data_IF_922491020696
#
_entry.id   IF_922491020696
#
_cell.length_a   1.000
_cell.length_b   1.000
_cell.length_c   1.000
_cell.angle_alpha   90.00
_cell.angle_beta   90.00
_cell.angle_gamma   90.00
#
_symmetry.space_group_name_H-M   'P 1'
#
loop_
_entity.id
_entity.type
_entity.pdbx_description
1 polymer ?
#
# COMPACT_ATOMS: atom_id res chain seq x y z
N UNK A 1 -6.75 -4.57 -47.41
CA UNK A 1 -6.46 -5.51 -46.48
C UNK A 1 -8.05 -5.94 -45.90
N UNK A 2 -8.03 -7.19 -45.93
CA UNK A 2 -9.72 -7.20 -45.23
C UNK A 2 -9.33 -7.78 -43.60
N UNK A 3 -9.15 -7.57 -43.13
CA UNK A 3 -8.58 -7.62 -41.33
C UNK A 3 -9.75 -8.81 -41.45
N UNK A 4 -9.69 -9.91 -40.77
CA UNK A 4 -10.02 -11.22 -40.06
C UNK A 4 -10.99 -10.56 -38.78
N UNK A 5 -12.70 -10.35 -39.14
CA UNK A 5 -12.99 -10.43 -37.56
C UNK A 5 -13.40 -11.39 -36.77
N UNK A 6 -12.94 -12.79 -37.17
CA UNK A 6 -13.31 -13.51 -36.28
C UNK A 6 -11.60 -14.02 -35.72
N UNK A 7 -10.70 -12.83 -35.49
CA UNK A 7 -9.50 -13.12 -35.00
C UNK A 7 -9.32 -13.70 -33.29
N UNK A 8 -9.41 -15.18 -33.86
CA UNK A 8 -9.59 -15.86 -32.01
C UNK A 8 -7.83 -16.66 -31.72
N UNK A 9 -6.91 -15.69 -31.59
CA UNK A 9 -6.00 -15.96 -31.42
C UNK A 9 -5.38 -16.68 -30.13
N UNK A 10 -4.63 -17.18 -29.73
CA UNK A 10 -4.47 -17.90 -28.37
C UNK A 10 -2.88 -18.34 -28.02
N UNK A 11 -2.60 -17.84 -26.95
CA UNK A 11 -0.96 -18.04 -26.83
C UNK A 11 -0.38 -19.49 -27.00
N UNK A 12 0.45 -20.25 -27.49
CA UNK A 12 1.28 -21.16 -27.07
C UNK A 12 1.08 -22.20 -25.68
N UNK A 13 0.83 -22.91 -25.67
CA UNK A 13 0.24 -23.56 -24.27
C UNK A 13 1.63 -23.82 -23.36
N UNK A 14 2.54 -23.99 -23.97
CA UNK A 14 4.05 -23.89 -23.08
C UNK A 14 4.24 -22.19 -22.33
N UNK A 15 3.61 -21.05 -23.03
CA UNK A 15 3.52 -19.78 -22.46
C UNK A 15 3.11 -20.07 -21.39
N UNK A 16 3.82 -19.51 -20.39
CA UNK A 16 3.00 -18.97 -19.08
C UNK A 16 1.77 -17.93 -18.83
N UNK A 17 0.54 -17.99 -18.31
CA UNK A 17 -0.63 -17.19 -18.72
C UNK A 17 -0.83 -16.78 -17.30
N UNK A 18 -0.56 -15.36 -17.19
CA UNK A 18 -1.08 -14.92 -15.66
C UNK A 18 -2.26 -14.09 -16.26
N UNK A 19 -3.24 -13.87 -15.28
CA UNK A 19 -4.65 -13.37 -15.44
C UNK A 19 -4.70 -12.35 -13.85
N UNK A 20 -4.85 -11.17 -14.29
CA UNK A 20 -5.38 -9.87 -13.30
C UNK A 20 -6.62 -8.99 -13.47
N UNK A 21 -6.68 -8.66 -12.65
CA UNK A 21 -7.69 -7.34 -12.37
C UNK A 21 -6.78 -6.13 -11.64
N UNK A 22 -6.76 -5.06 -12.52
CA UNK A 22 -6.62 -4.08 -12.03
C UNK A 22 -7.79 -2.96 -11.64
N UNK A 23 -7.17 -2.06 -10.21
CA UNK A 23 -7.48 -1.35 -9.78
C UNK A 23 -7.00 -0.12 -9.14
N UNK A 24 -7.70 0.91 -8.98
CA UNK A 24 -7.38 1.85 -7.77
C UNK A 24 -7.41 2.30 -6.79
N UNK A 25 -6.96 2.77 -5.79
CA UNK A 25 -7.75 3.41 -4.91
C UNK A 25 -6.73 4.98 -4.40
N UNK A 26 -8.10 5.85 -4.66
CA UNK A 26 -7.30 7.32 -4.70
C UNK A 26 -6.34 7.75 -5.60
N UNK A 27 -6.32 6.91 -7.02
CA UNK A 27 -5.30 6.68 -7.95
C UNK A 27 -4.38 6.38 -7.76
N UNK A 28 -3.99 5.33 -6.49
CA UNK A 28 -2.80 4.23 -6.35
C UNK A 28 -3.10 2.86 -6.86
N UNK A 29 -2.68 2.73 -8.26
CA UNK A 29 -2.67 1.50 -9.18
C UNK A 29 -2.52 0.42 -8.12
N UNK A 30 -3.45 -0.57 -8.14
CA UNK A 30 -3.42 -2.11 -7.66
C UNK A 30 -3.96 -3.02 -8.96
N UNK A 31 -2.59 -3.96 -9.03
CA UNK A 31 -2.98 -5.20 -10.14
C UNK A 31 -2.83 -6.67 -9.01
N UNK A 32 -4.29 -7.15 -9.23
CA UNK A 32 -4.43 -8.17 -8.36
C UNK A 32 -4.39 -9.60 -9.40
N UNK A 33 -3.59 -10.35 -9.05
CA UNK A 33 -3.52 -12.05 -9.48
C UNK A 33 -4.89 -12.71 -9.38
N UNK A 34 -5.28 -12.72 -10.35
CA UNK A 34 -6.56 -14.01 -10.21
C UNK A 34 -6.61 -15.03 -10.68
N UNK A 35 -5.02 -15.37 -11.90
CA UNK A 35 -5.30 -17.08 -11.91
C UNK A 35 -3.76 -17.13 -12.63
N UNK A 36 -3.18 -18.39 -12.78
CA UNK A 36 -1.67 -18.02 -13.76
C UNK A 36 -0.73 -18.67 -12.81
N UNK A 37 -0.85 -18.02 -11.61
CA UNK A 37 0.64 -18.12 -10.26
C UNK A 37 0.71 -19.61 -10.04
N UNK A 38 2.12 -19.83 -9.62
CA UNK A 38 2.53 -21.50 -9.21
C UNK A 38 1.70 -22.06 -7.63
N UNK A 39 1.76 -22.82 -7.22
CA UNK A 39 1.47 -22.95 -5.83
C UNK A 39 2.49 -21.97 -4.90
N UNK A 40 1.44 -21.45 -3.85
CA UNK A 40 2.45 -20.71 -2.57
C UNK A 40 2.55 -21.31 -1.62
N UNK A 41 3.66 -21.63 -0.95
CA UNK A 41 3.82 -22.57 0.33
C UNK A 41 4.17 -21.67 1.51
N UNK A 42 3.51 -22.19 2.51
CA UNK A 42 3.53 -20.91 3.92
C UNK A 42 2.20 -21.58 4.58
N UNK A 43 3.25 -21.25 5.91
CA UNK A 43 1.68 -21.47 6.75
C UNK A 43 1.67 -20.31 7.34
N UNK A 44 2.28 -19.25 6.91
CA UNK A 44 2.11 -17.86 7.51
C UNK A 44 2.06 -16.93 6.54
N UNK A 45 1.56 -15.85 6.46
CA UNK A 45 1.46 -15.16 5.27
C UNK A 45 2.82 -14.32 5.41
N UNK A 46 3.89 -14.62 5.88
CA UNK A 46 5.69 -13.69 6.08
C UNK A 46 6.02 -15.15 5.03
N UNK A 47 5.49 -16.10 5.42
CA UNK A 47 6.09 -17.41 4.55
C UNK A 47 6.02 -17.45 3.49
N UNK A 48 4.54 -17.24 3.01
CA UNK A 48 4.17 -17.44 1.82
C UNK A 48 5.05 -16.02 0.69
N UNK A 49 4.78 -14.81 1.47
CA UNK A 49 5.72 -13.86 1.02
C UNK A 49 6.97 -14.07 0.59
N UNK A 50 7.64 -14.90 1.62
CA UNK A 50 9.88 -15.58 1.36
C UNK A 50 9.35 -16.00 -0.18
N UNK A 51 8.48 -17.25 0.36
CA UNK A 51 8.38 -18.09 -0.53
C UNK A 51 8.40 -17.76 -2.21
N UNK A 52 7.66 -16.76 -2.44
CA UNK A 52 7.29 -16.49 -3.36
C UNK A 52 8.45 -15.27 -3.51
N UNK A 53 9.07 -14.65 -2.81
CA UNK A 53 9.96 -14.01 -3.22
C UNK A 53 11.07 -14.68 -3.97
N UNK A 54 11.83 -15.64 -3.17
CA UNK A 54 13.15 -16.61 -3.19
C UNK A 54 12.50 -17.28 -4.74
N UNK A 55 11.47 -17.97 -5.21
CA UNK A 55 10.89 -18.81 -5.93
C UNK A 55 10.19 -18.08 -7.34
N UNK A 56 9.92 -17.03 -7.15
CA UNK A 56 9.19 -16.87 -7.52
C UNK A 56 8.75 -15.01 -8.74
N UNK A 57 10.08 -14.32 -8.03
CA UNK A 57 10.05 -13.04 -7.79
C UNK A 57 10.42 -12.48 -9.50
N UNK A 58 10.79 -13.18 -10.69
CA UNK A 58 10.78 -12.85 -11.93
C UNK A 58 8.99 -12.49 -12.46
N UNK A 59 7.82 -13.37 -11.67
CA UNK A 59 6.64 -12.93 -11.88
C UNK A 59 6.53 -11.47 -11.45
N UNK A 60 6.82 -11.14 -10.36
CA UNK A 60 6.81 -9.80 -9.69
C UNK A 60 7.64 -8.86 -10.67
N UNK A 61 8.57 -8.77 -10.88
CA UNK A 61 9.64 -8.27 -12.06
C UNK A 61 8.79 -8.26 -13.34
N UNK A 62 8.31 -9.51 -14.02
CA UNK A 62 7.59 -8.94 -15.56
C UNK A 62 6.59 -8.44 -15.47
N UNK A 63 5.80 -8.18 -14.53
CA UNK A 63 4.28 -7.97 -14.32
C UNK A 63 3.92 -6.60 -13.61
N UNK A 64 5.31 -6.11 -13.14
CA UNK A 64 5.24 -4.70 -12.63
C UNK A 64 6.20 -4.14 -13.09
N UNK A 65 7.13 -4.73 -13.73
CA UNK A 65 7.69 -3.37 -14.99
C UNK A 65 7.43 -3.73 -16.09
N UNK A 66 7.86 -3.00 -16.84
CA UNK A 66 8.02 -2.51 -18.62
C UNK A 66 8.24 -4.11 -19.01
N UNK A 67 7.44 -4.14 -20.14
CA UNK A 67 6.36 -3.94 -20.70
C UNK A 67 4.79 -4.29 -19.74
N UNK A 68 4.93 -4.68 -18.80
CA UNK A 68 3.49 -5.21 -18.97
C UNK A 68 3.26 -4.24 -17.38
N UNK A 69 4.34 -4.04 -16.61
CA UNK A 69 3.40 -2.29 -16.06
C UNK A 69 4.72 -1.43 -16.17
N UNK A 70 4.42 -0.51 -14.95
CA UNK A 70 5.11 1.17 -15.18
C UNK A 70 5.41 0.86 -13.82
N UNK A 71 6.64 2.13 -13.93
CA UNK A 71 6.65 2.73 -12.44
C UNK A 71 5.96 3.54 -11.60
N UNK A 72 6.20 3.29 -10.79
CA UNK A 72 5.24 3.13 -9.36
C UNK A 72 4.08 1.86 -9.65
N UNK A 73 3.93 0.95 -10.04
CA UNK A 73 3.47 -0.26 -10.23
C UNK A 73 3.10 -1.13 -9.11
N UNK A 74 2.07 -0.94 -8.69
CA UNK A 74 1.83 -1.94 -7.42
C UNK A 74 0.97 -2.60 -7.19
N UNK A 75 1.00 -4.11 -6.94
CA UNK A 75 0.55 -5.72 -6.99
C UNK A 75 -0.08 -5.92 -5.69
N UNK A 76 -0.84 -7.37 -5.45
CA UNK A 76 -1.51 -7.60 -4.44
C UNK A 76 -1.52 -9.43 -5.19
N UNK A 77 -1.18 -10.08 -4.16
CA UNK A 77 -1.68 -11.86 -4.59
C UNK A 77 -2.31 -12.16 -2.84
N UNK A 78 -3.77 -12.67 -4.03
CA UNK A 78 -4.74 -13.24 -2.72
C UNK A 78 -3.82 -14.76 -2.87
N UNK A 79 -4.08 -15.21 -1.59
CA UNK A 79 -4.24 -16.71 -1.24
C UNK A 79 -5.01 -17.03 0.08
N UNK A 80 -5.24 -18.65 0.05
CA UNK A 80 -5.84 -19.39 0.67
C UNK A 80 -5.42 -18.75 2.49
N UNK A 81 -6.74 -18.33 3.58
CA UNK A 81 -5.94 -17.57 4.74
C UNK A 81 -5.12 -18.37 5.58
N UNK A 82 -4.45 -17.81 6.29
CA UNK A 82 -3.52 -18.99 7.54
C UNK A 82 -4.36 -19.28 8.79
N UNK A 83 -5.44 -18.24 8.96
CA UNK A 83 -6.16 -18.17 10.49
C UNK A 83 -7.43 -18.92 9.47
N UNK A 84 -8.20 -19.30 11.05
CA UNK A 84 -9.41 -20.28 10.98
C UNK A 84 -10.37 -19.24 10.32
N UNK A 85 -11.11 -18.02 10.71
CA UNK A 85 -11.70 -17.35 10.73
C UNK A 85 -11.53 -16.10 9.89
N UNK A 86 -10.37 -16.21 9.04
CA UNK A 86 -9.52 -15.03 7.86
C UNK A 86 -10.76 -15.88 6.57
N UNK A 87 -11.36 -14.81 6.01
CA UNK A 87 -11.86 -14.80 4.17
C UNK A 87 -10.61 -15.13 3.33
N UNK A 88 -9.64 -14.36 3.02
CA UNK A 88 -8.44 -15.07 2.75
C UNK A 88 -6.97 -14.36 3.05
N UNK A 89 -6.00 -14.79 2.62
CA UNK A 89 -4.65 -13.94 3.08
C UNK A 89 -4.24 -13.36 1.97
N UNK A 90 -3.48 -12.21 2.17
CA UNK A 90 -2.54 -11.32 1.13
C UNK A 90 -1.25 -10.98 1.39
N UNK A 91 -0.61 -11.06 0.18
CA UNK A 91 0.81 -10.46 0.84
C UNK A 91 1.00 -9.16 -1.21
N UNK A 92 1.79 -8.12 -0.64
CA UNK A 92 1.98 -7.05 -2.00
C UNK A 92 3.23 -7.34 -2.59
N UNK A 93 3.03 -6.51 -3.42
CA UNK A 93 4.47 -6.37 -4.59
C UNK A 93 4.28 -4.86 -5.52
N UNK A 94 6.00 -4.82 -5.35
CA UNK A 94 5.77 -3.37 -5.92
C UNK A 94 7.04 -3.65 -7.14
N UNK A 95 7.48 -2.33 -7.70
CA UNK A 95 8.65 -2.36 -8.67
C UNK A 95 10.11 -2.85 -7.79
N UNK A 96 10.35 -2.61 -6.48
CA UNK A 96 11.89 -2.71 -6.13
C UNK A 96 11.28 -3.74 -5.05
N UNK A 97 10.14 -4.83 -4.79
CA UNK A 97 10.38 -5.60 -3.81
C UNK A 97 8.89 -6.07 -3.43
N UNK A 98 8.66 -6.11 -1.75
CA UNK A 98 7.55 -6.45 -1.04
C UNK A 98 7.12 -5.33 0.03
N UNK A 99 5.93 -5.08 -0.25
CA UNK A 99 5.63 -4.25 1.02
C UNK A 99 5.20 -5.49 2.39
N UNK A 100 4.97 -4.56 3.51
CA UNK A 100 4.66 -5.09 4.60
C UNK A 100 3.23 -4.86 4.86
N UNK A 101 2.48 -3.98 4.74
CA UNK A 101 0.65 -3.37 4.97
C UNK A 101 0.81 -2.62 3.57
N UNK A 102 -0.48 -2.62 3.14
CA UNK A 102 -1.15 -1.38 2.34
C UNK A 102 -1.82 -1.59 2.76
N UNK A 103 -2.38 -0.08 2.80
CA UNK A 103 -4.21 0.48 3.34
C UNK A 103 -4.73 0.69 1.82
N UNK A 104 -4.45 1.07 0.59
CA UNK A 104 -4.98 1.02 -0.31
C UNK A 104 -5.37 -0.47 -0.99
N UNK A 105 -4.55 -0.77 -0.55
CA UNK A 105 -5.23 -2.23 -1.58
C UNK A 105 -6.33 -3.29 -0.72
N UNK A 106 -6.65 -2.91 1.06
CA UNK A 106 -7.35 -2.95 1.57
C UNK A 106 -8.48 -2.90 1.14
N UNK A 107 -8.75 -1.52 0.54
CA UNK A 107 -9.88 -0.94 0.35
C UNK A 107 -10.12 -1.51 -1.23
N UNK A 108 -9.05 -1.85 -1.70
CA UNK A 108 -9.22 -2.05 -3.40
C UNK A 108 -9.26 -3.62 -3.41
N UNK A 109 -8.73 -4.83 -2.50
CA UNK A 109 -9.18 -5.90 -2.38
C UNK A 109 -10.83 -6.40 -1.96
N UNK A 110 -10.94 -5.67 -1.10
CA UNK A 110 -12.61 -5.88 -0.42
C UNK A 110 -13.22 -5.12 -1.50
N UNK A 111 -13.16 -4.18 -2.42
CA UNK A 111 -13.99 -3.47 -3.71
C UNK A 111 -13.90 -4.71 -4.45
N UNK A 112 -12.91 -5.25 -4.82
CA UNK A 112 -12.72 -6.39 -5.89
C UNK A 112 -13.82 -7.47 -5.52
N UNK A 113 -13.11 -7.68 -4.39
CA UNK A 113 -13.68 -9.56 -4.09
C UNK A 113 -15.39 -9.43 -4.10
N UNK A 114 -16.15 -8.67 -3.61
CA UNK A 114 -17.05 -8.27 -3.45
C UNK A 114 -18.35 -7.84 -4.78
N UNK A 115 -17.36 -6.74 -5.67
CA UNK A 115 -18.07 -6.40 -6.39
C UNK A 115 -18.03 -7.65 -7.72
N UNK A 116 -16.73 -8.32 -7.75
CA UNK A 116 -16.71 -9.59 -9.03
C UNK A 116 -17.48 -10.82 -8.62
N UNK A 117 -17.93 -10.73 -7.41
CA UNK A 117 -18.45 -11.88 -6.81
C UNK A 117 -17.76 -13.28 -6.18
N UNK A 118 -16.34 -12.91 -6.50
CA UNK A 118 -15.45 -14.01 -5.71
C UNK A 118 -15.87 -14.44 -4.18
N UNK A 119 -16.36 -13.28 -3.21
CA UNK A 119 -16.87 -13.71 -2.65
C UNK A 119 -18.50 -13.26 -2.06
N UNK A 120 -18.97 -13.81 -2.21
CA UNK A 120 -20.81 -13.61 -2.03
C UNK A 120 -21.05 -13.36 -0.44
N UNK A 121 -21.61 -12.25 -0.43
CA UNK A 121 -22.18 -11.60 1.28
C UNK A 121 -23.65 -11.09 0.52
N UNK A 122 -24.19 -11.17 1.37
CA UNK A 122 -26.01 -10.87 1.43
C UNK A 122 -25.98 -9.63 2.22
N UNK A 123 -25.51 -9.07 3.36
CA UNK A 123 -25.25 -8.24 4.05
C UNK A 123 -25.65 -6.81 3.25
N UNK A 124 -25.73 -5.42 3.61
CA UNK A 124 -25.49 -3.82 3.02
C UNK A 124 -23.97 -3.56 3.55
N UNK A 125 -23.82 -3.98 4.34
CA UNK A 125 -22.16 -4.22 5.02
C UNK A 125 -21.09 -5.30 5.41
N UNK A 126 -21.30 -5.67 4.86
CA UNK A 126 -20.41 -7.22 4.82
C UNK A 126 -18.98 -7.05 5.42
N UNK A 127 -18.78 -7.85 6.81
CA UNK A 127 -16.94 -7.62 6.94
C UNK A 127 -16.82 -9.27 6.27
N UNK A 128 -15.41 -8.27 5.77
CA UNK A 128 -14.08 -9.35 5.20
C UNK A 128 -12.55 -8.86 6.22
N UNK A 129 -12.24 -10.49 6.37
CA UNK A 129 -11.54 -10.43 7.61
C UNK A 129 -10.21 -10.88 6.29
N UNK A 130 -9.22 -10.54 6.55
CA UNK A 130 -7.79 -10.29 5.62
C UNK A 130 -7.02 -10.80 6.40
N UNK A 131 -5.97 -11.98 6.01
CA UNK A 131 -4.69 -12.13 6.89
C UNK A 131 -3.72 -11.74 5.83
N UNK A 132 -2.69 -10.50 6.46
CA UNK A 132 -1.77 -9.76 5.76
C UNK A 132 -0.31 -9.78 6.35
N UNK A 133 0.36 -9.43 6.11
CA UNK A 133 2.10 -9.76 6.73
C UNK A 133 2.07 -9.13 8.34
N UNK A 134 1.47 -7.99 8.47
CA UNK A 134 1.64 -7.46 10.07
C UNK A 134 0.57 -7.74 10.86
N UNK A 135 -0.47 -8.88 9.93
CA UNK A 135 -1.55 -9.17 11.20
C UNK A 135 -2.80 -9.75 10.20
N UNK A 136 -3.90 -9.35 11.34
CA UNK A 136 -5.30 -9.64 10.77
C UNK A 136 -5.59 -8.23 10.66
N UNK A 137 -6.38 -7.54 9.18
CA UNK A 137 -7.17 -6.95 8.95
C UNK A 137 -8.65 -6.98 9.01
N UNK A 138 -9.28 -6.20 9.74
CA UNK A 138 -10.72 -6.11 9.71
C UNK A 138 -11.67 -5.01 8.96
N UNK A 139 -11.99 -5.65 7.74
CA UNK A 139 -12.87 -4.95 6.96
C UNK A 139 -14.19 -4.63 6.70
N UNK A 140 -14.77 -3.30 6.96
CA UNK A 140 -16.26 -2.84 6.56
C UNK A 140 -16.58 -2.44 5.09
N UNK A 141 -17.54 -3.34 4.35
CA UNK A 141 -17.49 -3.01 3.01
C UNK A 141 -19.17 -1.83 3.26
N UNK A 142 -19.13 -1.32 2.75
CA UNK A 142 -20.39 0.19 2.69
C UNK A 142 -21.47 0.27 1.33
N UNK A 143 -22.37 -0.67 0.86
CA UNK A 143 -22.95 -0.84 -0.12
C UNK A 143 -24.29 0.26 -0.43
N UNK A 144 -23.83 0.47 -1.62
CA UNK A 144 -25.25 1.16 -1.94
C UNK A 144 -25.78 0.51 -3.51
N UNK A 145 -27.09 0.04 -3.38
CA UNK A 145 -27.40 -0.56 -4.86
C UNK A 145 -26.50 -1.70 -5.42
N UNK A 146 -26.15 -2.78 -4.30
CA UNK A 146 -25.08 -3.85 -4.26
C UNK A 146 -24.25 -3.72 -4.83
N UNK A 147 -23.63 -2.49 -5.02
CA UNK A 147 -22.43 -2.09 -5.03
C UNK A 147 -21.31 -1.56 -3.97
N UNK A 148 -19.91 -1.83 -3.77
CA UNK A 148 -19.06 -1.47 -2.37
C UNK A 148 -19.27 0.36 -3.28
N UNK A 149 -19.44 1.13 -2.37
CA UNK A 149 -19.35 2.47 -2.04
C UNK A 149 -18.22 2.75 -1.75
N UNK A 150 -17.74 2.06 -0.52
CA UNK A 150 -16.50 2.66 0.48
C UNK A 150 -16.38 1.45 1.15
N UNK A 151 -14.95 1.56 1.61
CA UNK A 151 -14.78 0.21 2.35
C UNK A 151 -13.91 1.17 4.13
N UNK A 152 -14.13 0.35 4.65
CA UNK A 152 -13.19 0.94 6.25
C UNK A 152 -12.57 -0.26 6.51
N UNK A 153 -11.15 0.05 7.08
CA UNK A 153 -10.63 -1.04 7.54
C UNK A 153 -9.92 -0.76 9.48
N UNK A 154 -9.95 -1.99 9.92
CA UNK A 154 -9.41 -1.34 11.50
C UNK A 154 -7.73 -2.42 10.93
N UNK A 155 -6.85 -1.08 11.24
CA UNK A 155 -5.38 -1.57 10.44
C UNK A 155 -4.34 -2.23 11.89
N UNK A 156 -3.39 -2.74 12.29
CA UNK A 156 -3.03 -2.48 13.51
C UNK A 156 -2.46 -2.21 14.23
N UNK A 157 -2.58 -1.99 15.45
CA UNK A 157 -1.76 -1.36 16.29
C UNK A 157 -0.98 -0.38 15.53
N UNK A 158 -0.83 0.68 15.79
CA UNK A 158 0.12 1.94 14.86
C UNK A 158 0.49 2.90 16.25
N UNK A 159 1.50 2.94 16.14
CA UNK A 159 2.34 3.89 17.33
C UNK A 159 3.11 4.89 16.75
N UNK A 160 3.47 5.96 17.57
CA UNK A 160 4.88 6.81 16.88
C UNK A 160 5.95 6.26 18.05
N UNK A 161 6.87 6.15 17.15
CA UNK A 161 8.47 5.43 17.69
C UNK A 161 9.59 6.37 17.87
N UNK A 162 9.19 7.36 17.66
CA UNK A 162 10.57 8.61 17.50
C UNK A 162 10.15 9.95 17.45
N UNK A 163 9.78 10.65 18.44
CA UNK A 163 9.44 12.21 18.25
C UNK A 163 10.36 13.28 17.84
N UNK A 164 9.58 14.20 17.02
CA UNK A 164 10.83 15.48 17.05
C UNK A 164 12.77 15.54 16.76
N UNK A 165 12.74 14.37 16.24
CA UNK A 165 14.05 14.00 16.04
C UNK A 165 14.59 14.63 15.01
N UNK A 166 16.01 14.41 14.61
CA UNK A 166 16.81 15.58 13.44
C UNK A 166 17.64 14.97 12.99
N UNK A 167 17.70 14.29 11.48
CA UNK A 167 18.38 13.49 10.82
C UNK A 167 19.15 14.50 9.93
N UNK A 168 21.03 14.46 9.88
CA UNK A 168 21.42 14.81 8.81
C UNK A 168 21.45 14.33 7.50
N UNK A 169 21.08 14.86 6.56
CA UNK A 169 20.39 14.54 5.51
C UNK A 169 21.67 15.13 4.37
N UNK A 170 22.45 14.61 3.66
CA UNK A 170 23.35 14.86 2.67
C UNK A 170 22.87 15.95 1.74
N UNK A 171 23.13 16.90 1.01
CA UNK A 171 22.89 18.34 0.14
C UNK A 171 21.58 19.03 0.65
N UNK A 172 20.81 18.35 1.80
CA UNK A 172 19.50 19.16 2.69
C UNK A 172 19.96 19.88 3.78
N UNK A 173 20.72 19.25 4.55
CA UNK A 173 20.86 19.32 5.61
C UNK A 173 20.11 18.76 6.99
N UNK A 174 20.18 20.03 8.03
CA UNK A 174 19.21 19.11 9.18
C UNK A 174 17.62 19.17 8.83
N UNK A 175 16.84 18.27 8.83
CA UNK A 175 15.66 17.61 8.67
C UNK A 175 15.28 16.96 10.06
N UNK A 176 13.98 18.00 10.56
CA UNK A 176 12.91 17.43 11.45
C UNK A 176 11.82 16.35 11.31
N UNK A 177 12.15 15.16 11.84
CA UNK A 177 10.66 14.03 11.85
C UNK A 177 10.37 13.96 12.82
N UNK A 178 9.03 13.23 12.83
CA UNK A 178 8.57 12.18 13.44
C UNK A 178 8.73 10.64 13.04
N UNK A 179 9.16 9.38 13.46
CA UNK A 179 9.17 8.35 13.39
C UNK A 179 7.92 7.49 13.83
N UNK A 180 7.28 6.90 12.88
CA UNK A 180 5.78 5.97 13.37
C UNK A 180 5.61 4.80 12.34
N UNK A 181 4.65 3.65 13.25
CA UNK A 181 3.97 2.25 12.25
C UNK A 181 2.69 2.73 12.34
N UNK A 182 2.62 2.35 11.07
CA UNK A 182 0.72 1.99 10.93
C UNK A 182 0.81 1.00 9.87
N UNK A 183 1.64 -0.04 10.28
CA UNK A 183 1.98 -1.84 9.11
C UNK A 183 2.84 -1.32 8.68
N UNK A 184 3.56 -0.38 8.57
CA UNK A 184 5.17 -0.14 7.48
C UNK A 184 5.57 1.32 8.62
N UNK A 185 6.87 1.30 8.77
CA UNK A 185 7.30 2.26 9.02
C UNK A 185 7.63 3.69 8.34
N UNK A 186 6.82 4.85 8.80
CA UNK A 186 7.67 6.31 7.77
C UNK A 186 8.19 7.14 8.79
N UNK A 187 9.20 8.01 7.77
CA UNK A 187 9.29 9.05 8.55
C UNK A 187 8.59 10.31 7.77
N UNK A 188 7.96 11.26 8.97
CA UNK A 188 7.17 11.69 8.83
C UNK A 188 7.95 13.39 8.77
N UNK A 189 7.47 13.81 7.53
CA UNK A 189 8.34 15.14 7.39
C UNK A 189 7.34 16.48 7.02
N UNK A 190 7.70 18.06 7.90
CA UNK A 190 7.25 19.11 7.26
C UNK A 190 7.56 19.48 5.80
N UNK A 191 6.69 19.73 5.24
CA UNK A 191 6.99 19.75 3.84
C UNK A 191 7.72 21.34 3.37
N UNK A 192 6.86 22.07 4.48
CA UNK A 192 7.14 23.83 4.82
C UNK A 192 8.24 23.82 5.08
N UNK A 193 9.14 23.20 5.88
CA UNK A 193 10.15 23.13 6.23
C UNK A 193 11.34 22.80 5.28
N UNK A 194 11.07 22.62 4.20
CA UNK A 194 12.32 22.30 2.86
C UNK A 194 11.85 23.22 2.10
N UNK A 195 10.88 23.76 2.07
CA UNK A 195 10.39 24.29 0.65
C UNK A 195 9.89 23.86 0.11
N UNK A 196 8.97 22.71 -0.21
CA UNK A 196 8.41 21.69 -0.94
C UNK A 196 6.86 22.32 -1.29
N UNK A 197 6.21 22.46 -2.05
CA UNK A 197 4.75 21.89 -2.69
C UNK A 197 4.34 20.36 -2.74
N UNK A 198 3.72 20.25 -2.25
CA UNK A 198 2.74 18.56 -2.05
C UNK A 198 2.15 18.66 -3.39
N UNK A 199 2.42 18.73 -4.70
CA UNK A 199 2.12 18.75 -5.66
C UNK A 199 2.59 18.34 -7.28
N UNK A 200 2.46 18.08 -8.21
CA UNK A 200 3.44 18.29 -9.21
C UNK A 200 4.32 19.34 -9.80
N UNK A 201 4.34 20.39 -9.07
CA UNK A 201 5.68 21.24 -9.34
C UNK A 201 6.84 20.99 -8.95
N UNK A 202 6.69 19.94 -7.66
CA UNK A 202 8.12 19.68 -7.13
C UNK A 202 8.31 18.32 -7.24
N UNK A 203 7.58 17.07 -8.45
CA UNK A 203 7.51 15.80 -8.01
C UNK A 203 8.35 15.13 -7.82
N UNK A 204 9.34 15.60 -9.13
CA UNK A 204 10.68 15.38 -9.23
C UNK A 204 12.02 15.46 -7.70
N UNK A 205 11.34 16.81 -6.93
CA UNK A 205 12.32 17.21 -5.97
C UNK A 205 11.49 16.17 -4.94
N UNK A 206 10.61 15.95 -4.88
CA UNK A 206 9.61 14.92 -3.40
C UNK A 206 10.30 13.83 -3.42
N UNK A 207 10.46 12.84 -4.77
CA UNK A 207 11.30 11.94 -4.90
C UNK A 207 12.39 12.08 -4.43
N UNK A 208 13.53 13.02 -5.05
CA UNK A 208 14.87 13.06 -4.55
C UNK A 208 14.99 13.28 -3.03
N UNK A 209 14.70 13.98 -2.47
CA UNK A 209 14.36 14.15 -1.29
C UNK A 209 13.88 13.28 -0.08
N UNK A 210 12.84 12.51 -0.42
CA UNK A 210 11.93 11.35 0.03
C UNK A 210 13.38 10.43 0.26
N UNK A 211 13.70 9.99 -0.92
CA UNK A 211 14.85 8.90 -1.23
C UNK A 211 15.98 9.25 -0.06
N UNK A 212 16.43 10.34 0.01
CA UNK A 212 17.81 11.07 0.64
C UNK A 212 17.16 10.88 2.20
N UNK A 213 15.92 11.59 2.53
CA UNK A 213 15.51 10.94 4.24
C UNK A 213 15.55 9.97 4.52
N UNK A 214 15.01 9.04 3.94
CA UNK A 214 14.72 7.68 3.90
C UNK A 214 16.47 7.14 4.12
N UNK A 215 17.54 6.92 3.80
CA UNK A 215 18.37 6.59 3.58
C UNK A 215 19.27 7.50 4.48
N UNK A 216 19.23 8.51 5.11
CA UNK A 216 19.93 9.45 6.28
C UNK A 216 19.30 8.61 7.78
N UNK A 217 17.93 8.42 7.23
CA UNK A 217 17.07 7.86 8.74
C UNK A 217 17.36 6.92 9.08
N UNK A 218 17.42 5.77 7.84
CA UNK A 218 18.35 3.95 8.10
C UNK A 218 19.30 3.94 8.37
N UNK A 219 19.98 4.87 7.97
CA UNK A 219 21.72 5.11 8.47
C UNK A 219 21.87 5.75 9.89
N UNK A 220 20.98 6.08 10.45
CA UNK A 220 21.22 6.88 11.61
C UNK A 220 20.64 7.00 13.36
N UNK A 221 19.60 6.04 12.55
CA UNK A 221 18.10 5.60 13.61
C UNK A 221 17.95 4.13 13.32
N UNK A 222 17.82 3.42 14.48
CA UNK A 222 17.31 1.77 14.62
C UNK A 222 15.80 1.81 14.59
N UNK A 223 15.13 1.37 13.36
CA UNK A 223 13.85 1.05 12.81
C UNK A 223 13.40 -0.38 13.42
N UNK A 224 12.52 -0.29 14.52
CA UNK A 224 12.51 -2.42 15.10
C UNK A 224 11.19 -2.40 15.34
N UNK A 225 10.59 -3.21 14.69
CA UNK A 225 9.01 -3.97 14.93
C UNK A 225 9.36 -4.70 16.31
N UNK A 226 8.10 -4.62 17.11
CA UNK A 226 8.44 -5.13 18.41
C UNK A 226 8.81 -6.88 18.10
N UNK A 227 8.08 -7.26 17.50
CA UNK A 227 7.72 -9.14 17.39
C UNK A 227 8.39 -9.41 16.30
N UNK A 228 8.53 -8.37 14.91
CA UNK A 228 8.66 -9.04 13.83
C UNK A 228 10.10 -8.81 13.18
N UNK A 229 11.11 -9.28 12.93
CA UNK A 229 12.59 -8.61 12.26
C UNK A 229 12.22 -8.10 10.58
N UNK A 230 11.21 -9.14 10.02
CA UNK A 230 11.15 -9.00 8.70
C UNK A 230 10.00 -7.38 8.33
N UNK A 231 9.44 -6.82 9.62
CA UNK A 231 8.67 -5.30 9.12
C UNK A 231 9.60 -4.54 10.11
N UNK A 232 10.92 -4.65 10.37
CA UNK A 232 11.92 -3.68 10.74
C UNK A 232 12.54 -2.80 9.91
N UNK A 233 12.14 -2.27 9.18
CA UNK A 233 13.11 -1.39 7.99
C UNK A 233 11.80 -0.35 7.81
N UNK A 234 12.80 1.04 7.63
CA UNK A 234 12.14 2.65 6.90
C UNK A 234 11.58 2.30 5.91
N UNK A 235 10.26 1.90 5.32
CA UNK A 235 9.69 1.71 4.13
C UNK A 235 9.78 2.99 3.49
N UNK A 236 9.34 4.08 3.83
CA UNK A 236 9.16 5.43 3.33
C UNK A 236 9.48 7.00 3.82
N UNK A 237 9.34 7.92 3.60
CA UNK A 237 8.95 9.05 3.83
C UNK A 237 7.46 9.59 3.41
N UNK A 238 6.89 9.78 4.29
CA UNK A 238 5.49 10.89 4.37
C UNK A 238 5.92 12.41 4.27
N UNK A 239 5.71 13.28 3.21
CA UNK A 239 5.92 14.65 3.36
C UNK A 239 4.10 15.21 4.54
N UNK A 240 4.40 15.89 4.85
CA UNK A 240 3.10 16.49 5.12
C UNK A 240 2.24 17.94 4.94
N UNK A 241 1.90 18.15 4.75
CA UNK A 241 1.08 20.04 4.30
C UNK A 241 -0.06 20.03 4.59
N UNK A 242 -0.23 21.53 4.19
CA UNK A 242 -1.84 21.97 4.67
C UNK A 242 -2.43 21.51 3.18
N UNK A 243 -3.80 21.15 3.60
CA UNK A 243 -4.87 20.62 2.76
C UNK A 243 -5.14 21.77 1.45
N UNK A 244 -5.37 21.33 0.38
CA UNK A 244 -6.16 22.35 -0.66
C UNK A 244 -7.31 22.70 -0.26
N UNK A 245 -8.58 21.79 0.51
CA UNK A 245 -9.53 21.79 0.76
C UNK A 245 -9.23 22.27 2.00
N UNK A 246 -9.81 23.87 2.54
CA UNK A 246 -9.63 23.84 3.59
C UNK A 246 -10.46 23.23 5.19
N UNK A 247 -11.33 22.42 4.22
CA UNK A 247 -12.44 21.42 4.67
C UNK A 247 -11.51 20.00 5.48
N UNK A 248 -10.35 20.08 4.75
CA UNK A 248 -9.64 18.29 5.47
C UNK A 248 -8.84 19.07 5.72
N UNK A 249 -7.79 17.73 7.18
CA UNK A 249 -7.12 18.28 8.05
C UNK A 249 -5.85 18.55 7.59
N UNK A 250 -5.44 17.94 6.32
CA UNK A 250 -4.02 18.11 5.85
C UNK A 250 -3.78 17.22 4.49
N UNK A 251 -2.61 17.81 3.88
CA UNK A 251 -2.46 16.71 3.27
C UNK A 251 -1.04 16.00 3.38
N UNK A 252 -0.60 14.39 2.73
CA UNK A 252 0.31 13.29 2.51
C UNK A 252 0.84 13.32 1.22
N UNK A 253 2.20 13.19 1.28
CA UNK A 253 3.07 12.58 -0.16
C UNK A 253 3.68 11.59 -0.28
N UNK A 254 3.57 10.27 -0.11
CA UNK A 254 4.33 9.51 0.30
C UNK A 254 5.72 9.17 -0.87
N UNK A 255 6.93 9.05 -0.78
CA UNK A 255 8.33 8.62 -1.09
C UNK A 255 8.17 7.25 -0.22
N UNK A 256 8.42 5.95 -0.92
CA UNK A 256 8.60 4.74 -0.86
C UNK A 256 9.32 3.87 -1.78
N UNK A 257 9.86 2.91 -0.81
CA UNK A 257 10.91 2.07 -1.66
C UNK A 257 11.96 3.04 -2.18
N UNK A 258 12.72 3.03 -3.27
CA UNK A 258 13.48 3.10 -4.02
C UNK A 258 13.04 4.55 -5.12
N UNK A 259 12.12 5.45 -4.43
CA UNK A 259 11.72 6.37 -4.88
C UNK A 259 9.82 6.78 -5.84
N UNK A 260 9.43 5.31 -5.26
CA UNK A 260 7.65 5.47 -6.20
C UNK A 260 6.98 6.10 -5.09
N UNK A 261 6.32 6.96 -5.32
CA UNK A 261 5.12 7.85 -5.15
C UNK A 261 4.19 7.21 -5.04
N UNK A 262 3.44 7.16 -3.87
CA UNK A 262 1.90 6.78 -3.64
C UNK A 262 0.99 7.79 -3.89
N UNK A 263 0.26 7.63 -4.66
CA UNK A 263 -0.69 8.54 -5.61
C UNK A 263 -2.48 8.73 -4.65
N UNK A 264 -2.23 7.73 -3.75
CA UNK A 264 -3.06 8.01 -2.47
C UNK A 264 -2.77 8.95 -1.19
N UNK A 265 -3.47 8.93 -0.49
CA UNK A 265 -3.18 9.84 1.07
C UNK A 265 -2.27 8.70 1.83
N UNK A 266 -2.16 7.14 1.27
CA UNK A 266 -1.25 5.97 1.80
C UNK A 266 -1.81 5.25 3.31
N UNK A 267 -2.54 4.53 2.82
CA UNK A 267 -3.44 4.04 4.31
C UNK A 267 -2.79 3.22 5.34
N UNK A 268 -1.67 3.00 5.46
CA UNK A 268 -0.67 2.85 6.11
C UNK A 268 -0.19 4.09 7.17
N UNK A 269 0.31 5.22 6.07
CA UNK A 269 0.53 6.20 6.45
C UNK A 269 -0.49 7.15 6.98
N UNK A 270 -1.25 7.20 6.54
CA UNK A 270 -2.47 7.48 7.47
C UNK A 270 -3.15 7.36 8.44
N UNK A 271 -2.73 6.23 9.15
CA UNK A 271 -2.72 5.14 10.56
C UNK A 271 -1.69 5.68 11.58
N UNK A 272 -0.27 5.77 10.98
CA UNK A 272 0.69 6.11 11.63
C UNK A 272 0.40 7.65 11.27
N UNK A 273 -0.21 8.35 11.39
CA UNK A 273 -0.55 9.99 11.75
C UNK A 273 -1.64 10.06 12.62
N UNK A 274 -2.70 8.99 12.57
CA UNK A 274 -3.78 9.03 13.21
C UNK A 274 -2.73 8.83 14.74
N UNK A 275 -2.04 7.89 14.91
CA UNK A 275 -1.39 7.33 16.54
C UNK A 275 -0.23 8.42 16.57
N UNK A 276 0.34 9.71 16.02
CA UNK A 276 1.38 10.54 16.02
C UNK A 276 0.29 11.82 16.82
N UNK A 277 -0.90 11.97 15.96
CA UNK A 277 -1.92 13.20 16.77
C UNK A 277 -2.46 12.55 17.54
N UNK A 278 -2.71 11.51 18.07
CA UNK A 278 -3.23 11.12 19.07
C UNK A 278 -2.31 10.83 20.56
N UNK A 279 -1.00 10.66 20.19
CA UNK A 279 -0.14 10.57 21.15
C UNK A 279 0.42 12.15 21.39
N UNK A 280 0.44 13.38 20.67
CA UNK A 280 0.61 14.53 20.69
C UNK A 280 -0.69 15.39 21.17
N UNK A 281 -1.67 14.50 21.49
CA UNK A 281 -2.88 15.37 22.44
C UNK A 281 -3.81 15.80 21.22
N UNK A 282 -3.34 16.06 20.49
CA UNK A 282 -4.10 16.49 18.41
C UNK A 282 -5.74 15.93 17.96
N UNK A 283 -5.58 14.70 18.50
CA UNK A 283 -6.78 13.70 18.01
C UNK A 283 -7.25 13.32 18.52
N UNK A 284 -8.35 13.21 19.68
CA UNK A 284 -9.32 12.41 20.16
C UNK A 284 -9.79 11.47 19.93
N UNK A 285 -9.91 10.29 20.24
CA UNK A 285 -10.92 8.91 20.01
C UNK A 285 -12.13 9.42 19.70
N UNK A 286 -12.44 8.17 18.48
CA UNK A 286 -13.50 8.38 17.70
C UNK A 286 -13.67 10.16 16.41
N UNK A 287 -12.68 10.90 16.90
CA UNK A 287 -12.56 12.02 16.17
C UNK A 287 -12.08 11.39 14.58
N UNK A 288 -12.86 11.86 13.56
CA UNK A 288 -12.07 11.28 12.24
C UNK A 288 -11.59 12.90 11.28
N UNK A 289 -10.30 12.27 11.14
CA UNK A 289 -9.72 13.77 10.31
C UNK A 289 -10.03 13.00 8.80
N UNK A 290 -9.74 14.29 7.93
CA UNK A 290 -9.65 13.63 6.02
C UNK A 290 -7.99 14.09 6.01
N UNK A 291 -7.50 12.97 5.25
CA UNK A 291 -6.26 13.69 4.41
C UNK A 291 -6.01 13.47 2.93
N UNK A 292 -5.88 14.47 2.17
CA UNK A 292 -5.64 14.19 1.42
C UNK A 292 -4.13 13.48 0.58
N UNK A 293 -4.44 13.49 -0.68
CA UNK A 293 -2.85 12.94 -1.10
C UNK A 293 -2.75 13.68 -2.70
N UNK A 294 -1.63 13.58 -3.26
CA UNK A 294 -0.83 14.84 -4.20
C UNK A 294 -1.59 14.83 -5.47
N UNK A 295 -2.43 13.96 -5.27
CA UNK A 295 -3.89 14.26 -6.59
C UNK A 295 -5.02 14.73 -6.16
N UNK A 296 -4.90 15.17 -4.76
CA UNK A 296 -6.32 15.76 -4.21
C UNK A 296 -7.45 14.41 -3.68
N UNK A 297 -7.08 13.00 -3.91
CA UNK A 297 -8.11 12.38 -3.63
C UNK A 297 -8.18 11.99 -1.80
N UNK A 298 -8.53 11.52 -1.54
CA UNK A 298 -8.84 11.38 0.44
C UNK A 298 -8.84 9.96 0.88
N UNK A 299 -8.54 10.41 1.89
CA UNK A 299 -9.36 8.88 3.30
C UNK A 299 -9.36 9.64 4.44
N UNK A 300 -10.17 8.95 5.07
CA UNK A 300 -10.26 9.69 6.72
C UNK A 300 -9.83 8.57 7.65
N UNK A 301 -9.31 9.16 8.45
CA UNK A 301 -8.71 8.24 9.54
C UNK A 301 -9.65 8.64 11.30
N UNK A 302 -10.11 7.30 12.07
CA UNK A 302 -9.93 8.09 13.25
C UNK A 302 -9.36 6.96 14.35
N UNK A 303 -8.72 7.28 15.23
CA UNK A 303 -8.88 6.34 16.41
C UNK A 303 -9.74 5.51 16.99
N UNK A 304 -10.21 4.50 16.90
CA UNK A 304 -11.21 3.58 17.21
C UNK A 304 -11.12 3.11 19.56
N UNK A 305 -9.88 3.09 19.28
CA UNK A 305 -9.17 2.52 21.25
C UNK A 305 -7.43 2.50 21.13
N UNK A 306 -7.23 3.55 22.18
CA UNK A 306 -5.93 3.18 22.62
C UNK A 306 -5.52 1.34 23.30
N UNK A 307 -4.44 1.17 22.91
CA UNK A 307 -4.25 -0.23 22.92
C UNK A 307 -2.54 -0.24 23.31
N UNK A 308 -2.25 -1.11 24.17
CA UNK A 308 -0.48 -1.16 24.19
C UNK A 308 0.44 -2.46 22.67
N UNK A 309 1.19 -2.48 22.43
CA UNK A 309 1.80 -3.00 21.30
C UNK A 309 3.59 -3.39 21.54
N UNK A 310 3.58 -4.22 22.44
CA UNK A 310 5.32 -4.43 23.16
C UNK A 310 5.42 -3.49 24.12
N UNK A 311 6.15 -2.72 23.86
CA UNK A 311 6.19 -1.69 24.63
C UNK A 311 5.63 -0.17 24.15
N UNK A 312 5.35 -0.26 23.14
CA UNK A 312 4.55 0.97 22.69
C UNK A 312 3.34 1.48 23.08
N UNK A 313 2.98 2.44 23.37
CA UNK A 313 1.68 3.17 23.23
C UNK A 313 0.97 3.14 22.11
N UNK A 314 0.05 2.52 22.15
CA UNK A 314 -0.42 2.58 20.51
C UNK A 314 -2.11 2.84 20.33
N UNK A 315 -2.24 2.59 19.03
CA UNK A 315 -3.66 2.89 18.42
C UNK A 315 -4.56 1.75 17.59
N UNK A 316 -5.71 1.67 17.80
CA UNK A 316 -6.08 0.93 16.80
C UNK A 316 -6.79 2.11 15.53
N UNK A 317 -6.08 2.22 14.59
CA UNK A 317 -6.86 3.08 13.50
C UNK A 317 -7.73 2.44 12.45
N UNK A 318 -9.18 3.49 12.42
CA UNK A 318 -9.90 2.70 11.16
C UNK A 318 -9.79 4.04 10.17
N UNK A 319 -9.31 3.26 9.13
CA UNK A 319 -9.04 3.58 7.84
C UNK A 319 -10.41 3.52 6.80
N UNK A 320 -10.91 5.24 6.10
CA UNK A 320 -11.88 4.42 5.16
C UNK A 320 -11.24 5.16 3.64
N UNK A 321 -12.00 4.86 2.65
CA UNK A 321 -11.69 5.03 1.22
C UNK A 321 -12.39 4.48 0.15
N UNK A 322 -12.17 4.93 -1.31
CA UNK A 322 -12.50 4.36 -2.03
C UNK A 322 -11.85 3.77 -2.87
N UNK A 323 -12.02 2.57 -3.68
CA UNK A 323 -11.72 2.15 -4.89
C UNK A 323 -12.85 1.83 -6.35
N UNK A 324 -11.81 1.90 -7.43
CA UNK A 324 -12.54 1.53 -8.79
C UNK A 324 -11.89 0.37 -9.46
N UNK A 325 -12.21 -0.74 -10.36
CA UNK A 325 -11.88 -1.57 -11.20
C UNK A 325 -11.62 -0.65 -12.60
N UNK A 326 -10.40 -1.09 -13.06
CA UNK A 326 -10.39 -0.42 -13.90
C UNK A 326 -9.61 -0.68 -15.65
N UNK A 327 -9.71 -2.53 -15.17
CA UNK A 327 -9.45 -3.11 -16.17
C UNK A 327 -8.95 -4.65 -15.91
N UNK A 328 -8.87 -5.14 -17.07
CA UNK A 328 -9.04 -6.86 -16.52
C UNK A 328 -8.10 -7.29 -17.61
N UNK A 329 -6.77 -8.19 -17.32
CA UNK A 329 -5.74 -8.19 -18.28
C UNK A 329 -5.27 -9.69 -18.43
N UNK A 330 -4.79 -10.12 -19.26
CA UNK A 330 -3.91 -11.69 -19.61
C UNK A 330 -2.46 -11.09 -20.08
N UNK A 331 -1.64 -11.78 -19.29
CA UNK A 331 -0.41 -11.93 -19.20
C UNK A 331 0.20 -12.68 -20.19
N UNK A 332 0.82 -12.83 -20.31
CA UNK A 332 1.73 -13.96 -21.60
C UNK A 332 3.22 -13.77 -21.45
N UNK A 333 3.41 -14.47 -21.78
CA UNK A 333 5.15 -14.74 -20.97
C UNK A 333 5.64 -16.21 -22.10
N UNK A 334 6.45 -15.20 -23.34
CA UNK A 334 6.67 -16.03 -24.60
C UNK A 334 8.54 -16.42 -23.80
N UNK A 335 8.64 -17.86 -23.69
CA UNK A 335 10.05 -18.16 -22.90
C UNK A 335 11.30 -17.87 -24.09
N UNK A 336 10.90 -17.38 -25.54
CA UNK A 336 12.03 -17.00 -26.24
C UNK A 336 12.30 -15.43 -25.91
N UNK A 337 11.03 -14.57 -25.70
CA UNK A 337 11.13 -13.37 -25.80
C UNK A 337 12.62 -12.84 -24.46
N UNK A 338 13.47 -12.02 -24.75
CA UNK A 338 14.96 -11.65 -23.65
C UNK A 338 14.28 -10.95 -22.54
N UNK A 339 13.16 -10.19 -22.95
CA UNK A 339 12.70 -9.29 -21.44
C UNK A 339 11.15 -9.48 -21.25
N UNK A 340 11.25 -11.04 -21.26
CA UNK A 340 9.99 -11.79 -20.84
C UNK A 340 9.95 -11.49 -19.03
N UNK A 341 10.79 -11.65 -18.45
CA UNK A 341 11.25 -10.86 -17.02
C UNK A 341 10.94 -9.50 -16.59
N UNK A 342 10.92 -8.64 -17.65
CA UNK A 342 10.65 -7.19 -17.43
C UNK A 342 11.79 -6.39 -17.16
N UNK A 343 11.39 -5.12 -17.49
CA UNK A 343 12.64 -3.95 -17.26
C UNK A 343 12.13 -2.54 -16.66
N UNK A 344 12.76 -1.74 -16.05
CA UNK A 344 12.26 -0.36 -15.39
C UNK A 344 13.61 0.55 -15.74
N UNK A 345 13.35 1.81 -15.84
CA UNK A 345 14.11 2.96 -16.20
C UNK A 345 13.51 3.93 -14.95
N UNK A 346 14.62 4.62 -14.08
CA UNK A 346 14.68 5.08 -13.05
C UNK A 346 16.11 6.13 -12.75
#
# INVERSE_FOLDING_TARGET
MILNNNWNWKPPKEWMQIKSIDLHTGGEPLRVFTSGLPEIKGNTILEKRRFFRDNYDYIRTGTMWEPRGHADMYGAIITAPCTKDADFGTFFLHNEGYSTMCGHAMIALVTLVLNTGMIVRKENNPIIRIDAPPGRITCQAHREEGKVKRVTFQNVPSFMSLKDQVVDVPEIGKVKFDLAYGGAFYAYVQAEDLGLNLDESDYNKLIDYGRKIKHAVMNQFEVKHPFEEDLSFLYGTIFIGKAKNPKHHSRNVCIFAEGEVDRSPTGSGVSARAAIHYAKGELKQNEEITIESILGSTMTVKVIEPCEYGENQSVIPEVSGTASITGQNEFYFDPNDPLKDGFIFR
#
